data_IF_087649544071
#
_entry.id   IF_087649544071
#
_cell.length_a   1.000
_cell.length_b   1.000
_cell.length_c   1.000
_cell.angle_alpha   90.00
_cell.angle_beta   90.00
_cell.angle_gamma   90.00
#
_symmetry.space_group_name_H-M   'P 1'
#
loop_
_entity.id
_entity.type
_entity.pdbx_description
1 polymer ?
#
# COMPACT_ATOMS: atom_id res chain seq x y z
N UNK A 1 9.29 28.84 -5.89
CA UNK A 1 9.32 27.39 -4.26
C UNK A 1 10.95 27.84 -4.15
N UNK A 2 11.82 28.05 -3.57
CA UNK A 2 13.15 27.43 -2.37
C UNK A 2 13.30 25.98 -3.14
N UNK A 3 13.63 25.70 -3.29
CA UNK A 3 14.04 24.22 -4.05
C UNK A 3 14.39 23.43 -2.58
N UNK A 4 14.97 24.09 -1.64
CA UNK A 4 15.29 23.57 0.08
C UNK A 4 14.28 23.58 0.65
N UNK A 5 13.49 24.36 0.30
CA UNK A 5 11.94 24.13 1.33
C UNK A 5 10.99 23.30 0.78
N UNK A 6 10.78 23.06 -0.27
CA UNK A 6 10.15 21.64 -0.92
C UNK A 6 11.20 20.30 -0.25
N UNK A 7 12.64 19.94 -0.59
CA UNK A 7 13.14 19.47 -0.34
C UNK A 7 13.20 18.71 1.20
N UNK A 8 12.91 19.84 2.01
CA UNK A 8 12.79 19.77 3.50
C UNK A 8 11.47 19.12 4.03
N UNK A 9 10.55 19.88 3.17
CA UNK A 9 9.27 19.02 3.34
C UNK A 9 8.86 17.94 2.88
N UNK A 10 9.87 17.14 1.80
CA UNK A 10 9.51 16.11 1.49
C UNK A 10 10.45 14.86 2.34
N UNK A 11 11.25 15.04 2.44
CA UNK A 11 12.37 14.35 2.97
C UNK A 11 12.94 14.66 4.37
N UNK A 12 12.32 15.52 5.12
CA UNK A 12 12.52 15.98 7.13
C UNK A 12 11.44 14.73 7.19
N UNK A 13 10.61 14.31 7.02
CA UNK A 13 10.10 13.17 7.93
C UNK A 13 11.23 11.90 7.99
N UNK A 14 11.56 11.27 7.19
CA UNK A 14 12.34 10.57 6.08
C UNK A 14 13.48 10.45 7.54
N UNK A 15 14.25 11.81 6.85
CA UNK A 15 15.43 12.27 8.23
C UNK A 15 15.22 11.95 9.45
N UNK A 16 14.07 12.44 9.78
CA UNK A 16 13.67 12.23 11.36
C UNK A 16 13.62 10.56 11.34
N UNK A 17 12.96 10.00 10.60
CA UNK A 17 12.71 8.42 10.68
C UNK A 17 13.89 7.77 11.12
N UNK A 18 15.02 7.75 10.43
CA UNK A 18 16.00 7.29 10.33
C UNK A 18 17.09 7.64 11.94
N UNK A 19 16.93 9.04 12.08
CA UNK A 19 17.35 9.63 13.27
C UNK A 19 16.47 8.79 14.35
N UNK A 20 15.56 9.29 14.92
CA UNK A 20 14.81 7.96 15.62
C UNK A 20 14.88 6.17 15.54
N UNK A 21 15.10 5.89 14.69
CA UNK A 21 15.51 4.40 14.38
C UNK A 21 16.82 4.38 14.73
N UNK A 22 17.50 4.88 14.45
CA UNK A 22 19.43 4.78 14.70
C UNK A 22 20.00 5.26 16.13
N UNK A 23 18.88 6.57 16.83
CA UNK A 23 18.93 6.67 18.19
C UNK A 23 18.07 6.20 19.13
N UNK A 24 17.35 5.51 19.02
CA UNK A 24 15.96 5.16 19.55
C UNK A 24 16.23 4.85 21.10
N UNK A 25 17.49 4.56 21.35
CA UNK A 25 17.91 3.62 22.38
C UNK A 25 18.11 5.27 23.53
N UNK A 26 18.79 6.23 22.85
CA UNK A 26 19.66 6.98 23.96
C UNK A 26 18.59 8.08 24.19
N UNK A 27 17.37 8.46 23.33
CA UNK A 27 16.43 9.35 23.02
C UNK A 27 15.11 8.97 23.84
N UNK A 28 14.95 7.63 23.74
CA UNK A 28 13.66 7.11 24.20
C UNK A 28 13.54 5.95 25.46
N UNK A 29 14.80 5.66 25.35
CA UNK A 29 15.13 4.65 26.46
C UNK A 29 14.51 3.18 26.07
N UNK A 30 14.12 2.95 25.23
CA UNK A 30 13.34 1.47 24.35
C UNK A 30 13.97 0.75 23.73
N UNK A 31 14.04 -0.46 24.30
CA UNK A 31 14.26 -2.03 23.57
C UNK A 31 14.51 -2.26 22.56
N UNK A 32 15.48 -2.71 22.09
CA UNK A 32 16.09 -2.83 20.28
C UNK A 32 14.73 -3.68 19.51
N UNK A 33 14.19 -4.42 20.06
CA UNK A 33 13.00 -4.81 19.40
C UNK A 33 11.88 -3.88 18.90
N UNK A 34 11.52 -2.90 20.24
CA UNK A 34 10.61 -1.95 19.82
C UNK A 34 11.12 -0.51 18.98
N UNK A 35 12.44 0.06 18.93
CA UNK A 35 12.95 1.02 18.36
C UNK A 35 12.16 1.21 16.87
N UNK A 36 11.87 0.00 16.18
CA UNK A 36 11.14 0.22 14.68
C UNK A 36 9.73 0.59 14.59
N UNK A 37 9.11 0.22 16.12
CA UNK A 37 7.82 0.94 16.56
C UNK A 37 7.52 2.13 16.61
N UNK A 38 8.44 2.35 17.53
CA UNK A 38 8.48 4.18 17.66
C UNK A 38 8.87 4.91 16.94
N UNK A 39 10.41 4.31 16.17
CA UNK A 39 10.21 5.17 14.97
C UNK A 39 9.10 5.48 13.67
N UNK A 40 8.63 3.78 13.82
CA UNK A 40 7.64 4.12 12.74
C UNK A 40 6.06 5.16 13.21
N UNK A 41 6.32 5.14 14.52
CA UNK A 41 5.28 6.36 15.07
C UNK A 41 5.51 7.95 15.21
N UNK A 42 6.68 7.90 15.12
CA UNK A 42 7.05 9.54 15.33
C UNK A 42 7.56 9.87 13.70
N UNK A 43 8.03 8.95 12.69
CA UNK A 43 7.60 9.08 11.36
C UNK A 43 5.78 9.65 10.65
N UNK A 44 5.57 9.10 11.63
CA UNK A 44 3.56 8.99 10.65
C UNK A 44 3.45 10.80 11.48
N UNK A 45 3.76 10.86 13.22
CA UNK A 45 3.45 12.61 13.36
C UNK A 45 4.87 13.52 12.31
N UNK A 46 5.69 13.13 12.38
CA UNK A 46 6.82 13.99 11.08
C UNK A 46 5.44 14.16 9.91
N UNK A 47 5.49 13.07 9.52
CA UNK A 47 4.56 13.24 7.80
C UNK A 47 3.68 13.91 7.96
N UNK A 48 3.11 14.12 9.12
CA UNK A 48 1.65 14.56 9.31
C UNK A 48 2.19 16.08 9.30
N UNK A 49 3.29 16.83 10.30
CA UNK A 49 3.71 17.94 10.52
C UNK A 49 3.62 18.78 8.99
N UNK A 50 4.83 17.55 8.91
CA UNK A 50 5.43 17.98 7.39
C UNK A 50 4.12 18.53 6.18
N UNK A 51 2.99 17.75 6.28
CA UNK A 51 1.96 17.85 5.22
C UNK A 51 0.71 19.39 6.18
N UNK A 52 0.76 19.84 6.73
CA UNK A 52 0.16 21.03 7.62
C UNK A 52 1.68 21.64 7.50
N UNK A 53 2.47 21.74 7.50
CA UNK A 53 3.38 23.04 7.09
C UNK A 53 3.58 23.22 5.84
N UNK A 54 3.26 22.44 4.74
CA UNK A 54 2.84 22.31 3.62
C UNK A 54 1.83 22.85 3.15
N UNK A 55 0.31 23.01 3.84
CA UNK A 55 -0.68 23.88 3.60
C UNK A 55 -0.32 25.02 4.25
N UNK A 56 0.30 25.18 5.40
CA UNK A 56 0.46 27.00 6.06
C UNK A 56 1.35 27.53 5.19
N UNK A 57 2.55 27.09 5.07
CA UNK A 57 3.73 27.59 4.51
C UNK A 57 3.31 28.06 2.76
N UNK A 58 2.74 26.96 1.81
CA UNK A 58 3.18 27.09 0.69
C UNK A 58 1.42 27.14 0.44
N UNK A 59 0.48 26.77 0.83
CA UNK A 59 -1.20 27.20 0.55
C UNK A 59 -1.75 26.49 -0.61
N UNK A 60 -1.16 24.90 -1.05
CA UNK A 60 -1.47 23.83 -1.65
C UNK A 60 -0.68 22.61 -0.97
N UNK A 61 -1.54 21.27 -0.87
CA UNK A 61 -1.12 20.14 -0.54
C UNK A 61 -0.52 19.64 -1.76
N UNK A 62 0.95 19.21 -1.55
CA UNK A 62 1.25 18.28 -2.85
C UNK A 62 0.89 17.00 -3.50
N UNK A 63 0.06 16.50 -4.02
CA UNK A 63 -0.75 15.19 -4.38
C UNK A 63 0.11 14.25 -3.59
N UNK A 64 1.11 13.85 -4.58
CA UNK A 64 2.17 13.05 -3.85
C UNK A 64 2.70 12.82 -2.15
N UNK A 65 2.70 13.88 -1.60
CA UNK A 65 3.29 14.24 -0.20
C UNK A 65 2.10 13.58 0.49
N UNK A 66 0.30 13.72 0.25
CA UNK A 66 -0.86 13.10 0.41
C UNK A 66 -0.81 11.49 0.57
N UNK A 67 -0.62 10.92 -0.45
CA UNK A 67 -0.72 10.08 -1.04
C UNK A 67 0.30 9.24 -0.41
N UNK A 68 1.67 9.59 -0.31
CA UNK A 68 2.97 9.06 1.02
C UNK A 68 1.93 9.14 1.96
N UNK A 69 2.24 10.29 2.68
CA UNK A 69 1.36 10.01 3.76
C UNK A 69 -0.02 9.45 4.19
N UNK A 70 -0.84 9.09 3.63
CA UNK A 70 -1.96 7.87 3.95
C UNK A 70 -1.22 6.70 3.49
N UNK A 71 -0.74 6.43 2.43
CA UNK A 71 0.16 5.28 2.80
C UNK A 71 0.93 4.75 3.93
N UNK A 72 1.87 5.35 4.68
CA UNK A 72 2.68 5.74 5.63
C UNK A 72 1.95 5.52 7.07
N UNK A 73 0.84 6.05 7.04
CA UNK A 73 0.04 6.06 8.08
C UNK A 73 -0.86 4.81 8.44
N UNK A 74 -1.82 4.67 7.31
CA UNK A 74 -1.62 2.92 6.87
C UNK A 74 -0.75 2.16 7.17
N UNK A 75 0.00 1.73 6.73
CA UNK A 75 0.89 0.67 6.94
C UNK A 75 1.90 0.74 8.79
N UNK A 76 2.30 1.99 8.48
CA UNK A 76 2.88 2.19 9.81
C UNK A 76 1.97 1.97 10.85
N UNK A 77 0.39 2.70 10.84
CA UNK A 77 -0.11 2.07 12.44
C UNK A 77 -0.46 1.09 12.08
N UNK A 78 -0.81 0.30 11.25
CA UNK A 78 -0.93 -1.35 10.77
C UNK A 78 0.72 -1.84 11.35
N UNK A 79 1.55 -1.30 10.94
CA UNK A 79 2.75 -2.13 12.11
C UNK A 79 2.34 -1.90 13.61
N UNK A 80 2.24 -0.42 13.97
CA UNK A 80 2.40 -0.60 15.71
C UNK A 80 1.20 -1.32 16.19
N UNK A 81 -0.02 -1.05 15.11
CA UNK A 81 -1.35 -2.38 15.96
C UNK A 81 -1.38 -3.52 16.05
N UNK A 82 -0.36 -4.30 14.95
CA UNK A 82 -0.45 -5.53 15.13
C UNK A 82 0.51 -6.25 15.52
N UNK A 83 1.22 -5.81 17.12
CA UNK A 83 2.29 -6.54 17.85
C UNK A 83 1.82 -7.52 18.60
N UNK A 84 0.89 -7.96 18.34
CA UNK A 84 -0.24 -9.65 19.08
C UNK A 84 -0.09 -10.78 18.26
N UNK A 85 0.07 -12.39 18.63
CA UNK A 85 -0.59 -13.71 17.84
C UNK A 85 -1.56 -13.42 17.41
N UNK A 86 -2.55 -12.74 17.85
CA UNK A 86 -3.74 -12.56 16.94
C UNK A 86 -4.10 -12.22 16.12
N UNK A 87 -3.02 -10.61 16.15
CA UNK A 87 -2.73 -10.10 14.60
C UNK A 87 -2.58 -10.70 13.91
N UNK A 88 -1.67 -11.48 13.39
CA UNK A 88 -1.21 -12.63 12.89
C UNK A 88 -1.93 -13.34 11.42
N UNK A 89 -3.06 -13.74 11.84
CA UNK A 89 -4.52 -13.48 11.72
C UNK A 89 -4.92 -12.84 10.65
N UNK A 90 -5.19 -11.67 11.52
CA UNK A 90 -5.96 -10.71 11.09
C UNK A 90 -5.32 -9.78 9.87
N UNK A 91 -3.79 -9.80 9.59
CA UNK A 91 -2.94 -9.05 9.54
C UNK A 91 -3.32 -9.28 7.93
N UNK A 92 -3.26 -10.27 6.75
CA UNK A 92 -3.85 -10.50 5.53
C UNK A 92 -5.83 -10.13 5.30
N UNK A 93 -6.65 -9.75 6.61
CA UNK A 93 -7.55 -9.93 6.05
C UNK A 93 -7.33 -8.05 6.18
N UNK A 94 -7.18 -6.93 6.63
CA UNK A 94 -6.46 -5.53 7.16
C UNK A 94 -6.29 -4.96 5.61
N UNK A 95 -4.46 -5.51 5.26
CA UNK A 95 -3.54 -5.50 4.23
C UNK A 95 -4.82 -5.58 2.68
N UNK A 96 -5.58 -7.04 2.75
CA UNK A 96 -6.32 -6.99 1.16
C UNK A 96 -7.21 -6.00 1.30
N UNK A 97 -8.06 -6.04 2.50
CA UNK A 97 -9.07 -4.87 2.62
C UNK A 97 -8.76 -3.37 1.90
N UNK A 98 -7.36 -2.84 2.74
CA UNK A 98 -6.89 -1.56 2.38
C UNK A 98 -6.70 -1.36 0.91
N UNK A 99 -5.93 -2.67 0.20
CA UNK A 99 -5.58 -2.42 -0.81
C UNK A 99 -6.62 -2.32 -1.96
N UNK A 100 -7.86 -2.96 -1.56
CA UNK A 100 -9.08 -3.12 -2.09
C UNK A 100 -9.89 -2.11 -1.94
N UNK A 101 -9.54 -0.64 -0.70
CA UNK A 101 -10.30 0.17 -0.55
C UNK A 101 -9.35 1.39 -1.18
N UNK A 102 -8.00 1.02 -1.41
CA UNK A 102 -7.67 2.27 -2.08
C UNK A 102 -7.37 1.97 -3.55
N UNK A 103 -7.88 0.68 -3.95
CA UNK A 103 -7.57 0.73 -5.40
C UNK A 103 -8.96 1.37 -6.24
N UNK A 104 -9.77 0.80 -5.34
CA UNK A 104 -11.26 1.11 -5.38
C UNK A 104 -11.86 2.70 -5.49
N UNK A 105 -11.17 3.03 -4.39
CA UNK A 105 -11.34 5.04 -3.71
C UNK A 105 -10.41 5.37 -5.14
N UNK A 106 -9.72 4.90 -5.50
CA UNK A 106 -8.55 5.43 -6.58
C UNK A 106 -9.20 5.52 -8.39
N UNK A 107 -9.65 4.58 -8.28
CA UNK A 107 -11.19 4.45 -9.21
C UNK A 107 -11.89 5.02 -9.25
N UNK A 108 -12.34 5.91 -8.17
CA UNK A 108 -13.48 6.52 -8.06
C UNK A 108 -13.11 8.13 -8.55
N UNK A 109 -12.09 8.48 -7.72
CA UNK A 109 -11.60 9.75 -8.24
C UNK A 109 -10.84 9.64 -9.86
N UNK A 110 -10.98 8.41 -10.71
CA UNK A 110 -11.12 8.25 -12.53
C UNK A 110 -9.48 8.09 -12.34
N UNK A 111 -8.77 7.77 -10.99
CA UNK A 111 -7.12 7.54 -11.20
C UNK A 111 -7.12 5.66 -10.97
N UNK A 112 -6.46 4.88 -12.01
CA UNK A 112 -6.21 3.75 -12.12
C UNK A 112 -5.17 3.26 -11.39
N UNK A 113 -5.09 3.29 -9.97
CA UNK A 113 -3.71 3.23 -9.22
C UNK A 113 -2.99 1.85 -9.84
N UNK A 114 -3.61 0.98 -10.58
CA UNK A 114 -3.07 -0.44 -10.75
C UNK A 114 -2.20 0.25 -11.90
N UNK A 115 -2.52 1.49 -12.63
CA UNK A 115 -1.71 1.68 -13.71
C UNK A 115 -0.74 2.31 -13.80
N UNK A 116 -0.19 3.16 -12.29
CA UNK A 116 0.45 3.92 -12.14
C UNK A 116 1.76 2.68 -11.63
N UNK A 117 1.77 1.53 -11.22
CA UNK A 117 2.18 0.78 -10.67
C UNK A 117 2.78 -0.33 -11.57
N UNK A 118 1.85 -0.74 -12.75
CA UNK A 118 2.14 -1.83 -13.54
C UNK A 118 2.06 -0.72 -15.09
N UNK A 119 2.16 -0.13 -15.26
CA UNK A 119 2.58 0.57 -16.66
C UNK A 119 3.63 0.44 -17.49
N UNK A 120 4.37 0.16 -16.17
CA UNK A 120 6.22 0.13 -17.07
C UNK A 120 6.16 -1.51 -17.34
N UNK A 121 5.47 -2.36 -17.02
CA UNK A 121 4.94 -4.03 -17.69
C UNK A 121 4.24 -4.39 -18.18
N UNK A 122 3.00 -3.30 -18.51
CA UNK A 122 1.83 -3.27 -19.59
C UNK A 122 1.61 -2.25 -19.99
N UNK A 123 1.11 -2.30 -20.86
CA UNK A 123 0.64 -1.00 -21.84
C UNK A 123 -1.00 -1.40 -22.65
N UNK A 124 -2.06 -0.65 -21.34
CA UNK A 124 -3.29 -1.03 -21.38
C UNK A 124 -3.91 0.34 -21.51
N UNK A 125 -4.87 0.39 -22.92
CA UNK A 125 -5.70 1.51 -22.91
C UNK A 125 -6.63 2.04 -21.16
N UNK A 126 -7.09 3.10 -21.66
CA UNK A 126 -7.89 3.78 -20.31
C UNK A 126 -9.00 3.32 -19.50
N UNK A 127 -9.45 2.05 -20.83
CA UNK A 127 -10.78 1.59 -20.10
C UNK A 127 -10.25 0.16 -19.70
N UNK A 128 -9.02 -0.48 -20.24
CA UNK A 128 -8.58 -1.75 -19.66
C UNK A 128 -8.25 -1.12 -18.27
N UNK A 129 -7.15 -0.36 -17.81
CA UNK A 129 -6.93 -0.06 -17.07
C UNK A 129 -7.80 -0.05 -15.84
N UNK A 130 -9.31 1.06 -15.87
CA UNK A 130 -10.51 0.95 -15.09
C UNK A 130 -10.89 -0.53 -15.03
N UNK A 131 -10.93 -1.39 -15.91
CA UNK A 131 -11.56 -2.89 -15.51
C UNK A 131 -10.65 -3.38 -14.65
N UNK A 132 -9.54 -3.68 -14.73
CA UNK A 132 -8.50 -4.28 -14.34
C UNK A 132 -8.37 -3.80 -13.17
N UNK A 133 -8.25 -2.72 -12.83
CA UNK A 133 -8.38 -2.09 -11.28
C UNK A 133 -9.68 -2.36 -10.40
N UNK A 134 -10.74 -2.52 -11.22
CA UNK A 134 -11.81 -3.00 -10.59
C UNK A 134 -12.04 -4.52 -10.16
N UNK A 135 -11.28 -5.24 -10.87
CA UNK A 135 -11.09 -6.59 -10.82
C UNK A 135 -10.43 -6.84 -9.91
N UNK A 136 -9.12 -6.05 -9.69
CA UNK A 136 -8.14 -6.38 -8.58
C UNK A 136 -8.68 -6.16 -7.35
N UNK A 137 -9.02 -4.68 -7.12
CA UNK A 137 -9.82 -4.22 -6.48
C UNK A 137 -10.82 -5.36 -5.48
N UNK A 138 -11.86 -5.75 -5.98
CA UNK A 138 -12.82 -6.42 -5.83
C UNK A 138 -12.08 -7.89 -5.50
N UNK A 139 -11.35 -8.61 -6.02
CA UNK A 139 -10.48 -9.75 -5.66
C UNK A 139 -9.79 -9.96 -4.21
N UNK A 140 -8.81 -8.48 -3.95
CA UNK A 140 -8.72 -8.08 -2.56
C UNK A 140 -9.80 -8.39 -1.86
N UNK A 141 -10.96 -7.89 -2.14
CA UNK A 141 -12.27 -7.94 -1.18
C UNK A 141 -12.19 -9.12 -0.64
N UNK A 142 -12.70 -10.00 -1.75
CA UNK A 142 -12.70 -11.33 -1.93
C UNK A 142 -11.59 -12.46 -0.78
N UNK A 143 -10.04 -12.02 -1.27
CA UNK A 143 -9.27 -12.55 -0.46
C UNK A 143 -9.47 -12.06 0.93
N UNK A 144 -10.09 -10.73 1.29
CA UNK A 144 -9.95 -10.79 2.93
C UNK A 144 -11.40 -11.75 3.56
N UNK A 145 -11.88 -11.88 2.73
CA UNK A 145 -13.17 -12.39 3.11
C UNK A 145 -13.26 -13.84 3.49
N UNK A 146 -12.24 -14.36 2.36
CA UNK A 146 -12.10 -15.63 2.60
C UNK A 146 -11.02 -16.03 3.57
N UNK A 147 -10.27 -15.03 3.95
CA UNK A 147 -9.14 -14.96 5.40
C UNK A 147 -9.93 -15.03 6.30
N UNK A 148 -11.05 -14.26 6.78
CA UNK A 148 -11.58 -14.05 7.34
C UNK A 148 -12.79 -15.16 8.01
N UNK A 149 -13.09 -15.49 7.18
CA UNK A 149 -13.83 -17.00 7.12
C UNK A 149 -12.92 -18.36 7.62
N UNK A 150 -11.87 -18.56 6.98
CA UNK A 150 -10.82 -19.81 7.04
C UNK A 150 -10.10 -19.72 8.75
N UNK A 151 -9.76 -18.01 9.04
CA UNK A 151 -8.83 -18.19 10.40
C UNK A 151 -10.73 -18.18 11.66
N UNK A 152 -11.32 -17.94 11.46
CA UNK A 152 -12.56 -17.73 12.51
C UNK A 152 -12.98 -19.09 12.24
N UNK A 153 -13.23 -19.95 11.45
CA UNK A 153 -13.70 -21.10 11.31
C UNK A 153 -12.75 -22.81 11.19
N UNK A 154 -11.39 -22.51 10.96
CA UNK A 154 -10.83 -23.18 10.84
C UNK A 154 -9.47 -23.14 11.46
N UNK A 155 -8.62 -24.11 11.87
CA UNK A 155 -7.18 -24.78 12.94
C UNK A 155 -6.46 -24.09 12.23
N UNK A 156 -5.72 -23.59 13.15
CA UNK A 156 -3.97 -22.89 13.06
C UNK A 156 -3.42 -23.49 11.24
N UNK A 157 -3.22 -24.61 11.60
CA UNK A 157 -2.44 -25.94 10.82
C UNK A 157 -3.27 -25.69 9.14
N UNK A 158 -4.53 -25.66 9.28
CA UNK A 158 -5.58 -25.47 8.47
C UNK A 158 -4.94 -24.31 7.73
N UNK A 159 -4.86 -22.91 8.61
CA UNK A 159 -5.39 -21.62 8.12
C UNK A 159 -3.30 -21.44 6.99
N UNK A 160 -2.38 -21.82 7.93
CA UNK A 160 -1.11 -21.46 7.78
C UNK A 160 -1.42 -22.88 6.20
N UNK A 161 -1.66 -23.36 5.95
CA UNK A 161 -1.81 -24.18 4.85
C UNK A 161 -2.52 -23.45 3.63
N UNK A 162 -3.63 -23.08 3.84
CA UNK A 162 -4.24 -22.28 2.95
C UNK A 162 -4.04 -21.29 2.51
N UNK A 163 -3.49 -20.12 3.19
CA UNK A 163 -2.07 -18.97 3.47
C UNK A 163 -1.18 -19.25 1.95
N UNK A 164 -0.33 -20.60 2.20
CA UNK A 164 0.33 -21.03 1.24
C UNK A 164 -0.19 -21.47 -0.13
N UNK A 165 -0.72 -22.48 -0.03
CA UNK A 165 -1.35 -23.55 -1.25
C UNK A 165 -3.02 -23.15 -1.80
N UNK A 166 -3.18 -22.46 -0.84
CA UNK A 166 -4.89 -22.12 -1.18
C UNK A 166 -4.39 -19.97 -1.92
N UNK A 167 -4.37 -19.41 -0.98
CA UNK A 167 -4.03 -18.30 -1.68
C UNK A 167 -3.25 -18.23 -2.77
N UNK A 168 -2.06 -18.58 -2.78
CA UNK A 168 -0.94 -18.42 -4.21
C UNK A 168 -1.63 -18.86 -5.41
N UNK A 169 -2.17 -19.90 -5.48
CA UNK A 169 -2.74 -20.30 -6.63
C UNK A 169 -4.45 -20.09 -7.09
N UNK A 170 -4.55 -19.35 -5.63
CA UNK A 170 -6.49 -18.83 -6.41
C UNK A 170 -5.78 -17.25 -6.82
N UNK A 171 -4.96 -16.80 -6.85
CA UNK A 171 -3.88 -15.22 -7.10
C UNK A 171 -3.78 -15.87 -8.42
N UNK A 172 -2.69 -17.01 -8.65
CA UNK A 172 -2.49 -17.32 -9.70
C UNK A 172 -3.10 -17.29 -10.95
N UNK A 173 -4.70 -18.05 -11.01
CA UNK A 173 -5.84 -18.38 -11.85
C UNK A 173 -6.42 -16.77 -11.81
N UNK A 174 -6.22 -16.65 -10.72
CA UNK A 174 -7.09 -15.38 -10.75
C UNK A 174 -6.19 -14.14 -12.12
N UNK A 175 -5.18 -14.17 -11.80
CA UNK A 175 -4.38 -13.02 -12.78
C UNK A 175 -4.03 -13.87 -14.48
N UNK A 176 -4.17 -15.46 -14.59
CA UNK A 176 -4.37 -15.96 -15.77
C UNK A 176 -5.76 -15.33 -16.69
N UNK A 177 -6.90 -15.79 -15.61
CA UNK A 177 -8.20 -15.16 -15.78
C UNK A 177 -7.82 -14.10 -16.45
N UNK A 178 -7.49 -12.55 -16.24
CA UNK A 178 -7.23 -11.45 -16.35
C UNK A 178 -6.84 -11.15 -17.71
N UNK A 179 -5.84 -12.30 -18.17
CA UNK A 179 -5.34 -12.41 -19.19
C UNK A 179 -5.61 -12.00 -20.70
N UNK A 180 -6.92 -12.49 -20.99
CA UNK A 180 -8.15 -12.24 -21.95
C UNK A 180 -8.15 -10.63 -22.05
N UNK A 181 -8.84 -10.02 -20.72
CA UNK A 181 -9.16 -8.63 -20.47
C UNK A 181 -7.49 -7.81 -21.32
N UNK A 182 -6.58 -8.55 -20.42
CA UNK A 182 -5.37 -8.05 -20.89
C UNK A 182 -5.07 -7.98 -22.35
N UNK A 183 -5.22 -8.96 -23.02
CA UNK A 183 -5.12 -8.68 -24.56
C UNK A 183 -5.62 -7.94 -25.30
N UNK A 184 -7.14 -7.84 -25.12
CA UNK A 184 -8.26 -6.86 -25.52
C UNK A 184 -7.82 -5.88 -25.37
N UNK A 185 -6.97 -4.99 -24.65
CA UNK A 185 -6.92 -4.22 -24.14
C UNK A 185 -5.42 -3.14 -24.31
N UNK A 186 -4.69 -4.18 -24.92
CA UNK A 186 -3.31 -4.22 -24.98
C UNK A 186 -2.99 -2.86 -25.82
N UNK A 187 -2.12 -2.29 -25.66
CA UNK A 187 -2.03 -0.87 -26.74
C UNK A 187 -0.48 -1.38 -27.13
N UNK A 188 -0.75 -2.19 -28.44
CA UNK A 188 0.33 -2.61 -29.20
C UNK A 188 1.29 -1.46 -29.70
N UNK A 189 2.56 -1.54 -29.43
CA UNK A 189 3.57 0.04 -30.21
C UNK A 189 3.09 -0.24 -31.34
N UNK A 190 2.72 0.06 -32.21
CA UNK A 190 3.09 0.72 -33.35
C UNK A 190 3.91 0.17 -34.10
N UNK A 191 3.92 -1.31 -34.63
CA UNK A 191 5.48 -1.80 -35.51
C UNK A 191 5.83 -0.56 -36.23
N UNK A 192 7.06 -0.04 -35.71
CA UNK A 192 8.24 0.36 -36.55
C UNK A 192 7.86 -0.07 -38.21
N UNK A 193 7.66 0.42 -38.64
CA UNK A 193 7.50 0.44 -40.38
C UNK A 193 8.69 0.56 -40.56
N UNK A 194 9.94 -0.98 -40.44
CA UNK A 194 11.35 -0.67 -41.74
C UNK A 194 10.50 -0.68 -42.79
#
# INVERSE_FOLDING_TARGET
MNPLLKLALEFGPLAIFFFANSYGDRLFGVASDRRIFVATGVFMVASLVALVLSRVLVGYLPRMAIVNFVVVSVFGGLTIALDDAFFIKVKPTIVNTLFGCVLLGGLYFGRSLLALVLETVLQLDEEGWRKLTLRWGLFFFVLAALNEVVWRTQTQDFWVAFKVWGVMPLTMLFALAQTPLILKHEIKPAKAAE
#
